data_IF_067546185075
#
_entry.id   IF_067546185075
#
_cell.length_a   1.000
_cell.length_b   1.000
_cell.length_c   1.000
_cell.angle_alpha   90.00
_cell.angle_beta   90.00
_cell.angle_gamma   90.00
#
_symmetry.space_group_name_H-M   'P 1'
#
loop_
_entity.id
_entity.type
_entity.pdbx_description
1 polymer ?
#
# COMPACT_ATOMS: atom_id res chain seq x y z
N UNK A 1 14.08 -21.80 23.99
CA UNK A 1 12.80 -22.09 23.79
C UNK A 1 12.31 -22.96 22.83
N UNK A 2 12.30 -21.89 21.24
CA UNK A 2 11.67 -22.54 20.29
C UNK A 2 12.83 -23.77 19.78
N UNK A 3 14.51 -23.65 19.84
CA UNK A 3 14.98 -24.47 19.90
C UNK A 3 14.68 -26.48 20.73
N UNK A 4 14.02 -25.79 21.42
CA UNK A 4 13.12 -27.24 22.02
C UNK A 4 12.30 -27.63 21.47
N UNK A 5 11.62 -27.06 20.92
CA UNK A 5 10.20 -27.77 19.90
C UNK A 5 10.47 -27.77 18.38
N UNK A 6 12.11 -27.02 17.92
CA UNK A 6 12.06 -26.92 16.28
C UNK A 6 13.24 -26.73 16.05
N UNK A 7 13.89 -27.74 15.46
CA UNK A 7 15.45 -28.30 15.39
C UNK A 7 15.93 -26.77 14.63
N UNK A 8 17.45 -26.61 15.13
CA UNK A 8 18.01 -25.63 14.73
C UNK A 8 18.23 -25.25 13.12
N UNK A 9 18.26 -26.29 12.69
CA UNK A 9 18.47 -26.56 11.27
C UNK A 9 17.40 -25.74 10.54
N UNK A 10 16.35 -25.59 10.75
CA UNK A 10 14.73 -25.34 10.40
C UNK A 10 15.32 -23.86 10.39
N UNK A 11 15.46 -22.78 11.81
CA UNK A 11 15.87 -21.54 11.74
C UNK A 11 16.38 -21.17 10.92
N UNK A 12 17.51 -21.97 10.40
CA UNK A 12 18.58 -21.21 9.54
C UNK A 12 18.05 -21.49 8.15
N UNK A 13 17.86 -22.30 7.61
CA UNK A 13 16.39 -22.58 6.36
C UNK A 13 15.44 -21.05 6.55
N UNK A 14 14.62 -20.97 7.48
CA UNK A 14 13.88 -20.18 7.54
C UNK A 14 14.57 -18.64 7.67
N UNK A 15 15.53 -18.29 7.93
CA UNK A 15 16.50 -17.19 7.86
C UNK A 15 16.50 -16.63 6.40
N UNK A 16 17.12 -18.16 5.99
CA UNK A 16 17.64 -17.49 4.49
C UNK A 16 16.05 -17.25 3.77
N UNK A 17 15.00 -18.06 3.58
CA UNK A 17 14.29 -17.74 2.88
C UNK A 17 13.23 -16.90 3.02
N UNK A 18 12.98 -16.08 4.54
CA UNK A 18 12.56 -14.79 5.03
C UNK A 18 13.30 -13.82 4.58
N UNK A 19 14.72 -13.80 4.22
CA UNK A 19 15.43 -12.82 3.96
C UNK A 19 15.29 -13.05 2.64
N UNK A 20 15.46 -13.68 1.67
CA UNK A 20 15.57 -13.63 0.38
C UNK A 20 13.75 -12.90 0.18
N UNK A 21 12.63 -13.44 0.54
CA UNK A 21 11.37 -12.76 0.32
C UNK A 21 11.40 -11.59 0.52
N UNK A 22 11.56 -10.90 2.09
CA UNK A 22 11.72 -10.05 2.41
C UNK A 22 11.91 -8.66 1.57
N UNK A 23 13.51 -9.20 0.82
CA UNK A 23 13.99 -8.08 0.06
C UNK A 23 13.39 -7.66 -1.29
N UNK A 24 12.96 -9.37 -1.78
CA UNK A 24 11.72 -9.25 -3.03
C UNK A 24 10.17 -8.48 -2.51
N UNK A 25 9.67 -8.37 -1.51
CA UNK A 25 8.24 -8.33 -1.10
C UNK A 25 8.67 -6.53 -0.68
N UNK A 26 9.87 -6.48 -0.03
CA UNK A 26 10.52 -4.48 -0.32
C UNK A 26 10.46 -4.04 -1.17
N UNK A 27 11.08 -4.67 -2.00
CA UNK A 27 11.47 -3.89 -3.93
C UNK A 27 9.95 -3.50 -4.08
N UNK A 28 8.61 -4.55 -4.69
CA UNK A 28 7.67 -4.89 -4.82
C UNK A 28 7.03 -3.52 -4.07
N UNK A 29 6.76 -3.65 -2.98
CA UNK A 29 6.11 -2.77 -2.21
C UNK A 29 6.45 -1.53 -2.59
N UNK A 30 7.70 -0.91 -2.18
CA UNK A 30 8.72 0.22 -3.00
C UNK A 30 8.19 0.80 -4.20
N UNK A 31 8.49 -0.25 -4.69
CA UNK A 31 8.51 0.18 -6.50
C UNK A 31 7.23 0.20 -6.91
N UNK A 32 6.26 -0.45 -6.91
CA UNK A 32 4.75 -0.41 -7.62
C UNK A 32 3.64 0.07 -6.74
N UNK A 33 3.79 -0.38 -5.59
CA UNK A 33 2.66 -0.09 -4.25
C UNK A 33 2.98 1.55 -4.08
N UNK A 34 4.15 1.64 -4.36
CA UNK A 34 3.99 3.31 -3.66
C UNK A 34 3.95 4.26 -4.74
N UNK A 35 4.69 4.00 -6.39
CA UNK A 35 4.30 4.75 -6.95
C UNK A 35 3.42 4.71 -7.64
N UNK A 36 2.46 3.94 -7.30
CA UNK A 36 0.56 3.53 -7.73
C UNK A 36 0.19 4.68 -6.77
N UNK A 37 0.09 4.57 -5.68
CA UNK A 37 -0.84 5.07 -4.54
C UNK A 37 -0.09 6.10 -3.40
N UNK A 38 1.11 6.76 -3.63
CA UNK A 38 1.68 8.07 -3.31
C UNK A 38 2.11 8.81 -4.16
N UNK A 39 2.49 8.16 -5.47
CA UNK A 39 3.56 9.22 -5.88
C UNK A 39 3.10 9.52 -7.61
N UNK A 40 1.63 8.81 -7.53
CA UNK A 40 0.55 9.43 -9.03
C UNK A 40 -0.02 10.59 -8.58
N UNK A 41 0.69 11.49 -9.89
CA UNK A 41 0.25 13.43 -9.48
C UNK A 41 -1.66 13.15 -8.93
N UNK A 42 -1.85 12.45 -9.56
CA UNK A 42 -3.84 12.67 -9.50
C UNK A 42 -4.09 12.87 -8.05
N UNK A 43 -3.33 11.18 -7.06
CA UNK A 43 -3.96 10.78 -6.32
C UNK A 43 -2.28 11.48 -5.17
N UNK A 44 -1.75 11.97 -5.43
CA UNK A 44 -0.10 12.53 -4.91
C UNK A 44 -1.22 13.26 -3.46
N UNK A 45 -0.63 13.08 -2.08
CA UNK A 45 0.34 12.00 -1.43
C UNK A 45 -0.11 10.67 -0.95
N UNK A 46 -1.49 10.16 -1.22
CA UNK A 46 -2.37 9.36 -0.68
C UNK A 46 -3.40 9.45 -1.83
N UNK A 47 -3.56 7.97 -1.79
CA UNK A 47 -5.15 7.53 -2.41
C UNK A 47 -5.69 7.48 -0.94
N UNK A 48 -6.97 8.37 -0.92
CA UNK A 48 -7.94 7.86 0.46
C UNK A 48 -8.10 7.08 0.37
N UNK A 49 -9.11 6.51 -1.08
CA UNK A 49 -10.22 5.78 -1.73
C UNK A 49 -10.15 4.38 -0.79
N UNK A 50 -8.79 3.78 0.18
CA UNK A 50 -8.60 2.49 0.65
C UNK A 50 -9.20 2.65 2.37
N UNK A 51 -9.34 3.83 2.81
CA UNK A 51 -10.12 4.38 3.81
C UNK A 51 -11.15 4.98 3.90
N UNK A 52 -11.92 5.84 2.90
CA UNK A 52 -13.10 6.44 3.07
C UNK A 52 -14.02 5.66 1.90
N UNK A 53 -13.51 5.16 1.09
CA UNK A 53 -14.47 4.17 0.45
C UNK A 53 -15.05 4.74 -0.96
N UNK A 54 -14.66 5.84 -1.33
CA UNK A 54 -15.21 7.06 -1.74
C UNK A 54 -14.66 7.67 -2.73
N UNK A 55 -14.95 8.05 -3.97
CA UNK A 55 -14.12 8.86 -4.73
C UNK A 55 -15.28 9.84 -5.67
N UNK A 56 -14.76 11.21 -6.07
CA UNK A 56 -15.97 11.68 -6.96
C UNK A 56 -16.16 10.54 -8.37
N UNK A 57 -17.51 11.50 -8.43
CA UNK A 57 -18.01 10.72 -9.97
C UNK A 57 -17.17 11.11 -11.06
N UNK A 58 -16.25 12.24 -11.18
CA UNK A 58 -15.66 12.33 -12.27
C UNK A 58 -14.05 11.90 -11.86
N UNK A 59 -14.05 11.35 -10.85
CA UNK A 59 -12.61 10.41 -10.84
C UNK A 59 -12.82 8.99 -11.22
N UNK A 60 -14.12 8.70 -10.83
CA UNK A 60 -15.15 7.11 -11.34
C UNK A 60 -14.94 7.48 -13.15
N UNK A 61 -15.71 8.41 -13.69
CA UNK A 61 -15.66 8.61 -15.25
C UNK A 61 -14.08 8.38 -15.99
N UNK A 62 -13.10 8.66 -15.17
CA UNK A 62 -12.36 8.73 -15.72
C UNK A 62 -11.00 7.93 -15.56
N UNK A 63 -10.88 7.07 -13.83
CA UNK A 63 -9.75 6.10 -13.58
C UNK A 63 -11.00 4.69 -14.00
N UNK A 64 -12.37 4.73 -13.75
CA UNK A 64 -12.84 3.61 -13.72
C UNK A 64 -14.23 3.89 -15.22
N UNK A 65 -13.71 3.75 -16.24
CA UNK A 65 -14.76 4.31 -17.12
C UNK A 65 -15.66 3.07 -17.37
N UNK A 66 -15.02 1.73 -17.33
CA UNK A 66 -15.81 0.74 -17.56
C UNK A 66 -16.81 0.61 -16.69
N UNK A 67 -16.54 1.21 -15.66
CA UNK A 67 -17.35 0.47 -14.53
C UNK A 67 -18.73 1.97 -14.34
N UNK A 68 -18.43 2.73 -14.62
CA UNK A 68 -19.61 3.94 -14.65
C UNK A 68 -20.49 3.36 -16.31
N UNK A 69 -19.60 3.42 -17.07
CA UNK A 69 -21.04 3.43 -18.27
C UNK A 69 -21.71 1.57 -18.20
N UNK A 70 -21.00 0.84 -17.30
CA UNK A 70 -21.79 -0.54 -16.56
C UNK A 70 -23.10 0.20 -15.99
N UNK A 71 -22.69 0.59 -14.69
CA UNK A 71 -23.38 1.24 -14.04
C UNK A 71 -24.22 2.30 -14.37
N UNK A 72 -24.33 2.99 -15.69
CA UNK A 72 -25.26 3.73 -15.79
C UNK A 72 -26.21 3.08 -16.95
N UNK A 73 -25.95 2.15 -18.00
CA UNK A 73 -26.53 1.31 -18.45
C UNK A 73 -27.40 0.55 -17.81
N UNK A 74 -26.88 0.33 -16.91
CA UNK A 74 -27.89 -0.63 -15.02
C UNK A 74 -28.59 0.09 -14.72
N UNK A 75 -28.70 1.52 -14.74
CA UNK A 75 -29.25 1.91 -14.11
C UNK A 75 -29.29 1.92 -13.08
N UNK A 76 -28.01 2.05 -12.07
CA UNK A 76 -27.70 1.70 -10.54
C UNK A 76 -26.99 2.94 -10.74
N UNK A 77 -27.10 3.76 -10.95
CA UNK A 77 -25.69 5.22 -10.99
C UNK A 77 -25.79 5.52 -9.05
N UNK A 78 -27.00 5.79 -9.01
CA UNK A 78 -27.93 6.38 -8.24
C UNK A 78 -28.23 5.19 -6.85
N UNK A 79 -27.88 4.06 -6.89
CA UNK A 79 -27.64 2.94 -5.99
C UNK A 79 -26.24 3.16 -4.99
N UNK A 80 -24.95 3.48 -6.00
CA UNK A 80 -23.52 3.60 -5.50
C UNK A 80 -23.23 4.88 -4.93
N UNK A 81 -23.90 6.08 -5.41
CA UNK A 81 -23.98 7.50 -4.51
C UNK A 81 -23.77 7.05 -3.34
N UNK A 82 -22.83 8.26 -2.51
CA UNK A 82 -22.78 7.60 -1.09
C UNK A 82 -22.60 9.65 -0.81
N UNK A 83 -23.24 9.69 0.75
CA UNK A 83 -22.75 11.32 1.00
C UNK A 83 -20.76 11.03 1.65
N UNK A 84 -20.53 12.71 1.27
CA UNK A 84 -18.97 12.84 1.19
C UNK A 84 -18.31 12.11 2.73
N UNK A 85 -17.26 11.29 2.76
CA UNK A 85 -16.96 10.67 4.16
C UNK A 85 -15.98 12.08 5.06
N UNK A 86 -16.79 11.26 6.21
CA UNK A 86 -16.41 12.34 7.33
C UNK A 86 -14.88 13.33 7.34
N UNK A 87 -15.26 14.63 7.37
CA UNK A 87 -13.65 14.77 7.55
C UNK A 87 -12.24 14.27 7.96
N UNK A 88 -12.86 13.70 9.60
CA UNK A 88 -12.27 12.66 10.47
C UNK A 88 -11.30 11.57 9.92
N UNK A 89 -12.09 10.81 9.44
CA UNK A 89 -11.43 9.66 8.58
C UNK A 89 -10.62 10.28 7.50
N UNK A 90 -11.16 11.18 6.74
CA UNK A 90 -9.82 11.96 5.62
C UNK A 90 -8.63 12.16 6.12
N UNK A 91 -8.72 12.99 7.78
CA UNK A 91 -7.30 13.33 8.30
C UNK A 91 -6.88 11.83 8.97
N UNK A 92 -7.62 11.14 9.22
CA UNK A 92 -7.15 9.80 9.72
C UNK A 92 -6.15 9.21 8.65
N UNK A 93 -7.33 9.33 7.45
CA UNK A 93 -6.65 8.99 6.22
C UNK A 93 -4.86 9.22 5.94
N UNK A 94 -5.00 10.42 5.96
CA UNK A 94 -3.83 11.63 5.61
C UNK A 94 -2.62 11.45 7.08
N UNK A 95 -3.21 11.41 7.93
CA UNK A 95 -2.33 10.65 8.99
C UNK A 95 -1.53 9.61 8.56
N UNK A 96 -2.64 8.84 8.76
CA UNK A 96 -1.93 7.01 8.41
C UNK A 96 -0.49 6.77 7.36
N UNK A 97 -1.38 7.42 6.14
CA UNK A 97 -0.42 7.24 5.53
C UNK A 97 0.78 8.19 5.38
N UNK A 98 0.88 8.79 5.53
CA UNK A 98 2.14 10.07 5.76
C UNK A 98 3.30 9.11 6.58
N UNK A 99 2.68 8.67 8.20
CA UNK A 99 3.26 7.65 9.19
C UNK A 99 3.89 6.15 8.13
N UNK A 100 2.87 5.68 7.36
CA UNK A 100 3.87 4.74 7.07
C UNK A 100 4.71 5.10 6.04
N UNK A 101 3.80 5.73 5.06
CA UNK A 101 5.24 6.20 4.46
C UNK A 101 6.69 6.63 4.93
N UNK A 102 6.53 7.13 6.10
CA UNK A 102 8.41 7.95 6.74
C UNK A 102 8.46 6.55 7.24
N UNK A 103 7.91 5.37 7.91
CA UNK A 103 8.41 4.03 8.21
C UNK A 103 8.99 3.75 7.12
N UNK A 104 8.08 3.25 5.99
CA UNK A 104 8.46 2.81 4.69
C UNK A 104 9.99 3.18 4.26
N UNK A 105 10.12 4.63 4.08
CA UNK A 105 11.29 5.14 3.86
C UNK A 105 12.63 4.81 4.57
N UNK A 106 11.69 4.85 5.52
CA UNK A 106 12.88 4.57 7.11
C UNK A 106 13.36 3.01 7.03
N UNK A 107 12.46 2.91 6.80
CA UNK A 107 13.16 0.91 6.83
C UNK A 107 14.09 0.17 5.49
N UNK A 108 13.70 1.33 4.14
CA UNK A 108 14.18 0.99 2.75
C UNK A 108 15.60 1.50 2.90
N UNK A 109 15.73 2.92 3.53
CA UNK A 109 17.00 3.82 3.83
C UNK A 109 18.07 2.26 4.50
N UNK A 110 17.30 2.17 5.71
CA UNK A 110 17.73 0.60 7.17
C UNK A 110 18.50 -0.30 5.76
N UNK A 111 17.91 -0.67 5.13
CA UNK A 111 17.88 -2.26 4.15
C UNK A 111 19.17 -1.66 3.06
N UNK A 112 19.10 -0.91 2.55
CA UNK A 112 20.19 0.09 1.52
C UNK A 112 21.61 -0.04 2.70
N UNK A 113 21.39 0.96 3.45
CA UNK A 113 22.71 1.12 4.44
C UNK A 113 23.48 -0.18 5.11
N UNK A 114 22.23 -1.42 5.44
CA UNK A 114 22.98 -2.66 6.19
C UNK A 114 23.26 -3.23 5.11
N UNK A 115 23.22 -3.47 3.57
CA UNK A 115 23.47 -4.16 2.63
C UNK A 115 25.19 -3.31 2.33
N UNK A 116 25.01 -2.13 2.21
CA UNK A 116 26.29 -1.72 1.55
C UNK A 116 27.71 -2.01 2.59
N UNK A 117 26.90 -2.35 4.22
CA UNK A 117 28.45 -2.47 5.08
C UNK A 117 27.94 -3.83 5.19
N UNK A 118 27.58 -4.75 4.86
CA UNK A 118 27.28 -5.99 4.27
C UNK A 118 28.72 -6.28 3.10
N UNK A 119 28.81 -5.50 2.29
CA UNK A 119 29.40 -5.67 0.87
C UNK A 119 30.85 -5.01 1.27
N UNK A 120 31.27 -3.93 1.96
CA UNK A 120 32.11 -3.32 2.12
C UNK A 120 32.95 -3.60 3.21
#
# INVERSE_FOLDING_TARGET
MVTAVIPGTWLNIATIIHSDEALLATVFIFSIHFFNTHIRPEKFPLDRVIFTGAITLDELKHERPREYEMLVKEGRLEEVICEKPALWIVLFAYIFGFTALIIGLSLVFGIIYAMTKSIF
#
